data_IF_015166538559
#
_entry.id   IF_015166538559
#
_cell.length_a   1.000
_cell.length_b   1.000
_cell.length_c   1.000
_cell.angle_alpha   90.00
_cell.angle_beta   90.00
_cell.angle_gamma   90.00
#
_symmetry.space_group_name_H-M   'P 1'
#
loop_
_entity.id
_entity.type
_entity.pdbx_description
1 polymer ?
#
# COMPACT_ATOMS: atom_id res chain seq x y z
N UNK A 1 9.50 -0.51 40.64
CA UNK A 1 9.55 -1.62 39.81
C UNK A 1 8.82 -0.75 38.93
N UNK A 2 9.41 -0.09 38.00
CA UNK A 2 9.34 -0.11 36.76
C UNK A 2 9.93 0.03 35.49
N UNK A 3 9.82 -1.51 35.18
CA UNK A 3 10.66 -1.95 34.02
C UNK A 3 9.80 -1.86 32.69
N UNK A 4 10.34 -2.09 31.52
CA UNK A 4 10.36 -1.64 29.87
C UNK A 4 8.77 -2.48 29.62
N UNK A 5 7.89 -2.34 29.49
CA UNK A 5 6.30 -2.43 29.34
C UNK A 5 6.35 -3.32 28.63
N UNK A 6 7.15 -2.96 27.14
CA UNK A 6 6.82 -3.46 25.84
C UNK A 6 7.76 -4.38 25.69
N UNK A 7 7.29 -5.72 25.16
CA UNK A 7 8.39 -7.24 24.47
C UNK A 7 9.01 -6.18 23.88
N UNK A 8 10.60 -6.70 24.09
CA UNK A 8 11.54 -6.42 22.88
C UNK A 8 11.10 -6.89 21.80
N UNK A 9 10.80 -8.17 21.41
CA UNK A 9 10.09 -9.08 20.82
C UNK A 9 9.13 -7.98 19.79
N UNK A 10 8.73 -6.96 20.23
CA UNK A 10 7.69 -6.18 19.47
C UNK A 10 8.37 -5.40 18.10
N UNK A 11 9.59 -4.46 19.42
CA UNK A 11 10.92 -3.64 18.59
C UNK A 11 11.38 -4.24 17.57
N UNK A 12 11.64 -5.97 17.72
CA UNK A 12 12.65 -6.55 16.83
C UNK A 12 11.76 -6.71 15.44
N UNK A 13 10.27 -6.55 16.00
CA UNK A 13 9.75 -7.27 14.75
C UNK A 13 9.68 -5.91 13.68
N UNK A 14 9.03 -4.91 14.30
CA UNK A 14 9.21 -3.45 14.11
C UNK A 14 10.10 -2.81 13.00
N UNK A 15 11.75 -3.13 13.68
CA UNK A 15 13.35 -3.10 13.12
C UNK A 15 13.02 -3.82 11.65
N UNK A 16 12.55 -5.05 12.15
CA UNK A 16 13.00 -6.02 10.67
C UNK A 16 11.94 -5.57 9.97
N UNK A 17 10.69 -5.02 10.07
CA UNK A 17 9.64 -4.47 9.17
C UNK A 17 10.48 -3.15 8.42
N UNK A 18 10.69 -1.84 9.21
CA UNK A 18 11.04 -0.94 8.41
C UNK A 18 12.92 -1.40 7.59
N UNK A 19 13.30 -2.10 8.07
CA UNK A 19 14.71 -2.56 7.13
C UNK A 19 14.08 -2.80 5.76
N UNK A 20 13.08 -3.84 5.97
CA UNK A 20 12.33 -4.26 4.91
C UNK A 20 11.65 -3.29 4.12
N UNK A 21 11.03 -2.56 4.59
CA UNK A 21 10.57 -1.43 3.76
C UNK A 21 12.10 -0.75 3.11
N UNK A 22 12.96 -0.44 3.57
CA UNK A 22 13.80 0.46 3.08
C UNK A 22 14.82 -0.33 2.42
N UNK A 23 14.72 -1.67 2.40
CA UNK A 23 15.51 -2.28 1.26
C UNK A 23 14.37 -2.59 -0.21
N UNK A 24 13.27 -2.32 -0.08
CA UNK A 24 12.16 -2.67 -1.05
C UNK A 24 12.73 -0.98 -1.63
N UNK A 25 12.33 -0.07 -0.73
CA UNK A 25 12.45 1.66 -1.32
C UNK A 25 13.86 1.44 -2.52
N UNK A 26 14.97 0.96 -1.75
CA UNK A 26 16.50 0.58 -2.68
C UNK A 26 16.00 0.09 -4.16
N UNK A 27 15.37 -1.20 -3.62
CA UNK A 27 15.03 -1.96 -4.80
C UNK A 27 14.63 -1.41 -5.92
N UNK A 28 12.94 -0.36 -5.47
CA UNK A 28 12.35 0.13 -6.40
C UNK A 28 13.19 1.40 -7.18
N UNK A 29 14.38 2.08 -6.37
CA UNK A 29 15.47 2.96 -6.80
C UNK A 29 16.33 2.56 -8.04
N UNK A 30 16.65 1.17 -7.95
CA UNK A 30 17.70 0.30 -8.42
C UNK A 30 17.26 0.19 -9.57
N UNK A 31 15.69 0.31 -9.72
CA UNK A 31 14.77 -0.78 -10.99
C UNK A 31 14.48 1.20 -11.73
N UNK A 32 14.15 2.16 -11.09
CA UNK A 32 14.21 3.33 -11.49
C UNK A 32 15.61 3.79 -12.61
N UNK A 33 16.81 3.73 -12.22
CA UNK A 33 18.30 3.39 -12.98
C UNK A 33 17.97 2.62 -14.50
N UNK A 34 17.22 1.86 -14.21
CA UNK A 34 16.81 0.79 -15.70
C UNK A 34 15.71 1.64 -16.05
N UNK A 35 14.91 2.72 -16.15
CA UNK A 35 14.28 3.39 -16.72
C UNK A 35 12.32 2.75 -16.52
N UNK A 36 12.40 1.99 -15.23
CA UNK A 36 11.57 1.34 -15.14
C UNK A 36 11.00 2.06 -13.65
N UNK A 37 9.42 2.90 -13.61
CA UNK A 37 8.73 3.48 -14.58
C UNK A 37 9.39 4.51 -15.54
N UNK A 38 8.85 4.90 -16.88
CA UNK A 38 9.51 5.67 -17.79
C UNK A 38 9.60 7.05 -16.80
N UNK A 39 8.56 7.14 -16.12
CA UNK A 39 8.28 8.50 -15.25
C UNK A 39 8.73 8.42 -13.85
N UNK A 40 9.60 7.52 -13.77
CA UNK A 40 10.35 7.78 -12.39
C UNK A 40 11.19 8.96 -11.92
N UNK A 41 10.76 9.69 -11.28
CA UNK A 41 11.48 11.10 -10.42
C UNK A 41 12.94 10.38 -10.33
N UNK A 42 13.63 11.40 -10.64
CA UNK A 42 15.36 11.72 -9.91
C UNK A 42 14.72 12.07 -8.76
N UNK A 43 15.57 11.46 -7.34
CA UNK A 43 15.94 12.02 -6.27
C UNK A 43 17.24 13.01 -6.45
N UNK A 44 16.64 14.23 -6.57
CA UNK A 44 17.83 15.23 -7.15
C UNK A 44 18.07 15.81 -5.08
N UNK A 45 17.12 15.94 -4.25
CA UNK A 45 17.31 16.45 -2.85
C UNK A 45 17.05 15.50 -2.00
N UNK A 46 18.30 15.50 -0.98
CA UNK A 46 18.49 15.14 0.48
C UNK A 46 16.99 15.36 1.27
N UNK A 47 16.67 16.45 0.97
CA UNK A 47 15.74 16.43 1.76
C UNK A 47 14.16 15.99 1.19
N UNK A 48 13.91 15.78 -0.02
CA UNK A 48 12.85 15.16 -0.24
C UNK A 48 12.83 13.64 -0.09
N UNK A 49 14.56 13.11 -0.04
CA UNK A 49 14.90 11.95 0.26
C UNK A 49 13.99 11.22 1.93
N UNK A 50 14.57 12.26 2.11
CA UNK A 50 14.17 12.40 4.20
C UNK A 50 12.52 12.60 4.72
N UNK A 51 11.97 13.36 3.62
CA UNK A 51 10.39 13.04 3.94
C UNK A 51 9.87 12.01 3.47
N UNK A 52 10.61 11.51 2.21
CA UNK A 52 10.11 10.43 1.91
C UNK A 52 9.74 9.17 2.88
N UNK A 53 11.58 8.70 3.17
CA UNK A 53 11.41 8.54 4.67
C UNK A 53 10.50 8.26 5.57
N UNK A 54 10.15 9.97 5.94
CA UNK A 54 9.21 9.99 7.21
C UNK A 54 8.05 9.08 6.93
N UNK A 55 7.61 9.82 5.36
CA UNK A 55 6.18 8.98 5.42
C UNK A 55 5.98 7.99 5.11
N UNK A 56 7.12 7.27 4.46
CA UNK A 56 7.21 5.30 4.58
C UNK A 56 7.08 4.92 5.96
N UNK A 57 7.66 5.38 7.02
CA UNK A 57 7.99 5.05 8.28
C UNK A 57 6.76 5.23 9.05
N UNK A 58 6.14 6.10 9.08
CA UNK A 58 4.60 6.93 9.81
C UNK A 58 3.62 5.94 9.23
N UNK A 59 3.60 5.32 7.67
CA UNK A 59 2.32 4.81 6.85
C UNK A 59 3.07 2.95 7.32
N UNK A 60 3.89 3.06 7.44
CA UNK A 60 4.78 1.48 7.31
C UNK A 60 4.63 1.17 8.65
N UNK A 61 4.96 1.55 10.04
CA UNK A 61 4.17 1.99 11.47
C UNK A 61 2.56 1.52 11.62
N UNK A 62 1.69 2.63 10.73
CA UNK A 62 0.72 2.35 10.94
C UNK A 62 0.07 0.84 10.24
N UNK A 63 0.70 0.78 8.97
CA UNK A 63 0.24 -0.57 8.31
C UNK A 63 0.93 -2.52 9.71
N UNK A 64 1.68 -1.88 9.98
CA UNK A 64 2.60 -2.66 11.21
C UNK A 64 1.70 -2.90 12.46
N UNK A 65 1.19 -1.88 13.10
CA UNK A 65 0.04 -1.78 13.75
C UNK A 65 -1.05 -2.18 13.66
N UNK A 66 -1.86 -1.98 12.54
CA UNK A 66 -3.01 -2.64 12.32
C UNK A 66 -3.11 -3.62 11.71
N UNK A 67 -2.57 -3.95 10.89
CA UNK A 67 -1.94 -5.92 10.10
C UNK A 67 -1.56 -6.81 11.29
N UNK A 68 -1.02 -6.11 12.53
CA UNK A 68 -0.63 -6.98 13.42
C UNK A 68 0.90 -7.88 12.92
N UNK A 69 2.00 -6.88 12.40
CA UNK A 69 3.03 -7.07 11.61
C UNK A 69 4.09 -7.36 13.38
N UNK A 70 4.22 -6.14 14.20
CA UNK A 70 4.51 -6.50 15.21
C UNK A 70 3.94 -7.15 16.08
N UNK A 71 3.22 -8.04 16.44
CA UNK A 71 2.83 -9.18 17.17
C UNK A 71 3.52 -10.23 17.16
N UNK A 72 3.81 -11.49 18.00
CA UNK A 72 4.62 -12.27 17.70
C UNK A 72 4.14 -13.63 16.80
N UNK A 73 2.90 -13.41 16.78
CA UNK A 73 2.38 -14.83 16.43
C UNK A 73 2.20 -14.28 14.94
N UNK A 74 1.52 -13.08 14.60
CA UNK A 74 1.42 -12.73 13.35
C UNK A 74 3.10 -12.67 12.47
N UNK A 75 4.34 -12.03 13.00
CA UNK A 75 5.50 -11.83 12.55
C UNK A 75 6.03 -13.15 12.23
N UNK A 76 5.57 -14.43 12.69
CA UNK A 76 6.42 -15.31 12.94
C UNK A 76 5.81 -16.50 12.06
N UNK A 77 4.30 -15.84 11.21
CA UNK A 77 3.54 -16.68 10.78
C UNK A 77 3.91 -16.02 8.89
N UNK A 78 4.31 -14.82 9.14
CA UNK A 78 4.91 -14.00 7.97
C UNK A 78 6.09 -14.53 7.26
N UNK A 79 6.91 -14.54 8.08
CA UNK A 79 8.52 -14.50 8.49
C UNK A 79 9.04 -15.44 8.83
N UNK A 80 8.19 -17.39 8.18
CA UNK A 80 8.68 -18.69 9.03
C UNK A 80 9.33 -18.88 7.55
N UNK A 81 10.59 -18.99 8.06
CA UNK A 81 11.69 -19.36 6.59
C UNK A 81 12.00 -20.41 6.88
N UNK A 82 11.87 -21.51 7.72
CA UNK A 82 11.85 -22.94 7.77
C UNK A 82 10.85 -23.95 7.71
N UNK A 83 10.95 -25.09 6.84
CA UNK A 83 10.04 -25.95 7.34
C UNK A 83 8.90 -26.09 8.44
N UNK A 84 7.93 -26.51 7.58
CA UNK A 84 7.10 -27.37 6.93
C UNK A 84 6.84 -26.13 5.45
N UNK A 85 6.61 -24.92 5.37
CA UNK A 85 6.15 -24.00 4.30
C UNK A 85 6.54 -22.95 4.97
N UNK A 86 8.28 -22.82 4.37
CA UNK A 86 8.68 -21.40 4.43
C UNK A 86 8.09 -20.22 3.76
N UNK A 87 7.20 -19.52 4.06
CA UNK A 87 6.32 -18.34 3.81
C UNK A 87 6.96 -17.06 3.31
N UNK A 88 8.38 -17.15 4.38
CA UNK A 88 9.07 -16.29 5.03
C UNK A 88 9.45 -15.24 3.64
N UNK A 89 10.06 -16.13 2.67
CA UNK A 89 10.49 -16.15 1.10
C UNK A 89 9.30 -16.00 0.03
N UNK A 90 8.19 -16.12 0.29
CA UNK A 90 7.41 -15.82 -0.62
C UNK A 90 6.73 -14.54 -0.51
N UNK A 91 6.42 -14.15 1.24
CA UNK A 91 6.51 -13.05 1.69
C UNK A 91 6.90 -11.66 1.29
N UNK A 92 8.71 -11.99 1.08
CA UNK A 92 9.48 -11.12 0.83
C UNK A 92 9.73 -11.10 -0.88
N UNK A 93 9.80 -12.71 -1.38
CA UNK A 93 9.54 -12.63 -2.83
C UNK A 93 8.98 -11.48 -3.19
N UNK A 94 7.52 -11.87 -2.84
CA UNK A 94 6.48 -11.02 -3.27
C UNK A 94 6.28 -9.41 -3.22
N UNK A 95 6.98 -9.55 -2.11
CA UNK A 95 6.76 -7.90 -1.84
C UNK A 95 8.31 -7.24 -2.84
N UNK A 96 8.70 -7.68 -2.65
CA UNK A 96 10.03 -7.62 -3.51
C UNK A 96 9.96 -7.02 -5.09
N UNK A 97 8.93 -8.02 -5.73
CA UNK A 97 8.99 -7.92 -6.94
C UNK A 97 7.43 -7.53 -7.30
N UNK A 98 6.72 -6.80 -6.00
CA UNK A 98 5.58 -6.07 -6.43
C UNK A 98 5.79 -4.68 -7.22
N UNK A 99 7.10 -4.21 -6.29
CA UNK A 99 7.27 -2.50 -6.80
C UNK A 99 7.43 -2.76 -8.49
N UNK A 100 8.80 -3.27 -8.70
CA UNK A 100 9.33 -3.44 -10.27
C UNK A 100 8.01 -4.15 -10.99
N UNK A 101 7.44 -4.92 -10.53
CA UNK A 101 6.07 -5.44 -11.41
C UNK A 101 5.23 -4.47 -11.84
N UNK A 102 4.87 -3.90 -10.57
CA UNK A 102 3.95 -2.51 -10.97
C UNK A 102 4.82 -1.24 -11.95
N UNK A 103 5.68 -1.24 -11.79
CA UNK A 103 6.16 -0.07 -12.18
C UNK A 103 6.25 -0.49 -14.01
N UNK A 104 6.55 -1.76 -13.99
CA UNK A 104 6.33 -2.24 -15.44
C UNK A 104 5.19 -2.05 -15.97
N UNK A 105 4.25 -2.04 -15.51
CA UNK A 105 2.54 -2.04 -15.81
C UNK A 105 2.88 -1.10 -17.18
N UNK A 106 3.94 0.64 -16.80
CA UNK A 106 3.86 1.73 -17.42
C UNK A 106 4.16 1.23 -19.01
N UNK A 107 5.25 0.35 -18.84
CA UNK A 107 5.67 -0.46 -19.90
C UNK A 107 4.96 -0.62 -21.34
N UNK A 108 4.12 -1.52 -20.48
CA UNK A 108 2.63 -2.14 -21.67
C UNK A 108 1.72 -1.35 -21.94
N UNK A 109 2.07 -0.90 -23.00
CA UNK A 109 1.43 0.27 -23.72
C UNK A 109 -0.45 -0.09 -24.12
N UNK A 110 -0.72 -1.11 -23.57
CA UNK A 110 -2.48 -1.25 -23.55
C UNK A 110 -2.28 -1.06 -22.23
N UNK A 111 -1.89 -1.43 -20.94
CA UNK A 111 -1.77 -1.13 -19.57
C UNK A 111 -1.69 0.04 -19.22
N UNK A 112 -0.84 0.94 -20.17
CA UNK A 112 -0.68 2.25 -19.42
C UNK A 112 -1.85 2.94 -19.84
N UNK A 113 -2.65 2.56 -20.86
CA UNK A 113 -3.57 3.45 -21.12
C UNK A 113 -4.94 3.05 -19.91
N UNK A 114 -5.12 1.77 -19.58
CA UNK A 114 -6.05 2.05 -18.39
C UNK A 114 -5.94 2.78 -17.27
N UNK A 115 -6.53 3.72 -17.75
CA UNK A 115 -6.84 4.65 -16.64
C UNK A 115 -8.44 4.99 -15.81
N UNK A 116 -8.48 4.88 -14.87
CA UNK A 116 -9.72 5.36 -13.70
C UNK A 116 -10.59 6.62 -14.10
N UNK A 117 -10.48 7.24 -15.44
CA UNK A 117 -10.80 8.24 -15.58
C UNK A 117 -12.11 8.41 -16.32
N UNK A 118 -12.96 9.42 -16.32
CA UNK A 118 -14.04 9.37 -17.18
C UNK A 118 -14.16 9.80 -18.58
N UNK A 119 -12.97 9.69 -19.28
CA UNK A 119 -12.49 9.73 -20.80
C UNK A 119 -11.91 8.02 -21.07
N UNK A 120 -11.44 7.30 -19.95
CA UNK A 120 -11.28 6.11 -20.61
C UNK A 120 -12.22 4.98 -20.57
N UNK A 121 -13.40 5.68 -19.58
CA UNK A 121 -14.25 4.75 -20.03
C UNK A 121 -15.30 5.17 -21.51
N UNK A 122 -15.47 6.89 -21.60
CA UNK A 122 -15.76 7.49 -22.50
C UNK A 122 -16.02 7.01 -24.32
N UNK A 123 -14.17 6.57 -24.04
CA UNK A 123 -13.29 6.06 -25.51
C UNK A 123 -13.08 4.89 -25.70
N UNK A 124 -12.79 3.82 -24.42
CA UNK A 124 -12.67 2.06 -24.11
C UNK A 124 -13.67 1.67 -24.60
N UNK A 125 -15.36 1.85 -24.64
CA UNK A 125 -16.32 0.93 -25.55
C UNK A 125 -16.44 -0.19 -24.13
N UNK A 126 -17.10 -0.89 -24.43
CA UNK A 126 -17.65 -2.28 -23.52
C UNK A 126 -16.55 -2.78 -23.00
N UNK A 127 -15.56 -3.07 -23.59
CA UNK A 127 -14.00 -3.97 -23.35
C UNK A 127 -13.74 -3.11 -22.00
N UNK A 128 -13.48 -1.70 -21.68
CA UNK A 128 -12.84 -0.82 -20.77
C UNK A 128 -13.43 -0.94 -19.39
N UNK A 129 -15.01 -1.18 -19.73
CA UNK A 129 -16.06 -1.16 -18.90
C UNK A 129 -16.03 -2.60 -18.08
N UNK A 130 -15.86 -3.49 -18.62
CA UNK A 130 -16.00 -5.02 -18.12
C UNK A 130 -14.20 -5.22 -17.45
N UNK A 131 -13.19 -4.65 -17.84
CA UNK A 131 -12.08 -5.19 -17.31
C UNK A 131 -12.14 -4.00 -15.98
N UNK A 132 -12.45 -2.91 -15.81
CA UNK A 132 -12.69 -1.86 -14.51
C UNK A 132 -13.88 -2.66 -13.61
N UNK A 133 -14.90 -2.79 -14.56
CA UNK A 133 -15.50 -4.11 -13.47
C UNK A 133 -15.06 -4.97 -12.67
N UNK A 134 -14.41 -6.07 -14.11
CA UNK A 134 -13.83 -7.36 -12.98
C UNK A 134 -12.84 -6.95 -11.85
N UNK A 135 -11.71 -5.99 -12.44
CA UNK A 135 -11.16 -5.04 -11.12
C UNK A 135 -11.71 -4.75 -9.77
N UNK A 136 -12.83 -4.27 -10.27
CA UNK A 136 -14.27 -3.38 -8.86
C UNK A 136 -14.54 -4.87 -7.93
N UNK A 137 -14.95 -5.45 -9.10
CA UNK A 137 -15.80 -6.95 -8.12
C UNK A 137 -14.68 -7.87 -7.60
N UNK A 138 -13.38 -8.07 -7.79
CA UNK A 138 -12.33 -8.57 -7.37
C UNK A 138 -11.85 -7.81 -5.75
N UNK A 139 -11.55 -6.52 -6.10
CA UNK A 139 -11.29 -5.63 -5.22
C UNK A 139 -12.65 -5.62 -3.97
N UNK A 140 -13.71 -5.18 -4.78
CA UNK A 140 -14.91 -5.78 -3.59
C UNK A 140 -15.46 -6.75 -2.95
N UNK A 141 -14.63 -7.92 -3.53
CA UNK A 141 -14.94 -9.34 -3.16
C UNK A 141 -13.61 -9.53 -2.03
N UNK A 142 -12.40 -9.70 -2.03
CA UNK A 142 -11.43 -9.01 -0.97
C UNK A 142 -11.85 -8.51 0.10
N UNK A 143 -12.20 -7.39 0.02
CA UNK A 143 -12.95 -5.90 0.93
C UNK A 143 -13.93 -7.38 1.82
N UNK A 144 -15.11 -7.63 1.51
CA UNK A 144 -16.22 -8.52 2.02
C UNK A 144 -15.63 -9.75 2.63
N UNK A 145 -14.48 -10.34 1.42
CA UNK A 145 -13.70 -11.92 2.49
C UNK A 145 -13.05 -11.21 3.55
N UNK A 146 -12.57 -10.38 3.44
CA UNK A 146 -11.61 -10.07 5.03
C UNK A 146 -12.88 -9.76 6.14
N UNK A 147 -13.72 -9.20 6.20
CA UNK A 147 -14.77 -8.52 6.90
C UNK A 147 -15.63 -9.66 7.45
N UNK A 148 -16.25 -10.52 6.28
CA UNK A 148 -16.46 -12.42 6.97
C UNK A 148 -15.51 -13.07 7.92
N UNK A 149 -14.14 -13.50 7.09
CA UNK A 149 -13.35 -13.59 7.59
C UNK A 149 -13.34 -13.21 9.64
N UNK A 150 -13.16 -11.83 9.40
CA UNK A 150 -13.52 -10.90 10.33
C UNK A 150 -14.56 -11.25 11.24
N UNK A 151 -15.83 -11.71 10.98
CA UNK A 151 -16.53 -12.19 11.45
C UNK A 151 -16.31 -13.41 12.25
N UNK A 152 -15.93 -13.76 11.41
CA UNK A 152 -16.49 -15.45 11.48
C UNK A 152 -15.29 -16.27 12.28
N UNK A 153 -13.91 -15.64 12.78
CA UNK A 153 -13.13 -16.03 13.45
C UNK A 153 -12.05 -15.00 14.58
N UNK A 154 -12.98 -14.24 14.90
CA UNK A 154 -13.13 -12.93 16.33
C UNK A 154 -14.59 -13.05 16.88
N UNK A 155 -14.58 -12.88 18.69
CA UNK A 155 -15.11 -11.92 18.88
C UNK A 155 -15.84 -10.97 18.49
N UNK A 156 -17.19 -10.28 18.87
CA UNK A 156 -17.65 -9.30 18.57
C UNK A 156 -16.79 -7.93 18.50
N UNK A 157 -15.93 -7.90 19.64
CA UNK A 157 -15.15 -7.15 19.96
C UNK A 157 -13.91 -6.67 19.20
N UNK A 158 -13.43 -7.95 18.65
CA UNK A 158 -12.57 -8.27 17.85
C UNK A 158 -12.76 -7.67 16.54
N UNK A 159 -13.80 -8.36 16.01
CA UNK A 159 -14.33 -8.12 14.75
C UNK A 159 -14.87 -6.19 14.56
N UNK A 160 -15.58 -6.01 15.95
CA UNK A 160 -15.83 -4.25 15.57
C UNK A 160 -14.04 -3.65 15.81
N UNK A 161 -12.93 -4.00 16.61
CA UNK A 161 -11.76 -3.30 16.64
C UNK A 161 -11.56 -3.52 14.58
N UNK A 162 -11.56 -4.72 13.96
CA UNK A 162 -11.22 -4.68 12.72
C UNK A 162 -11.78 -3.74 11.64
N UNK A 163 -12.93 -3.64 12.43
CA UNK A 163 -13.96 -2.71 11.02
C UNK A 163 -13.59 -0.98 11.40
N UNK A 164 -13.42 -1.02 13.05
CA UNK A 164 -13.70 0.08 12.96
C UNK A 164 -12.20 0.72 12.55
N UNK A 165 -11.19 -0.03 12.77
CA UNK A 165 -10.02 0.72 12.46
C UNK A 165 -9.50 0.63 10.98
N UNK A 166 -10.23 -0.11 10.17
CA UNK A 166 -10.18 -0.23 8.64
C UNK A 166 -10.87 0.95 8.46
N UNK A 167 -12.18 1.34 8.67
CA UNK A 167 -13.18 2.13 8.00
C UNK A 167 -13.03 3.60 8.59
N UNK A 168 -12.49 3.68 9.98
CA UNK A 168 -12.03 5.14 9.92
C UNK A 168 -11.14 5.79 8.90
N UNK A 169 -9.43 4.66 8.50
CA UNK A 169 -8.70 5.28 7.32
C UNK A 169 -9.59 5.36 6.06
N UNK A 170 -10.03 4.57 5.70
CA UNK A 170 -10.92 4.61 4.50
C UNK A 170 -11.86 5.79 4.16
N UNK A 171 -12.50 5.79 5.37
CA UNK A 171 -13.45 7.16 5.54
C UNK A 171 -12.61 8.61 5.52
N UNK A 172 -11.94 8.46 6.52
CA UNK A 172 -10.38 9.79 6.45
C UNK A 172 -10.23 9.96 4.91
N UNK A 173 -9.78 9.01 4.46
CA UNK A 173 -9.18 9.52 2.37
C UNK A 173 -10.25 9.97 1.87
N UNK A 174 -11.55 8.63 1.53
CA UNK A 174 -12.57 8.47 1.37
C UNK A 174 -13.37 10.24 1.42
N UNK A 175 -13.34 11.21 2.54
CA UNK A 175 -13.75 12.39 2.81
C UNK A 175 -12.89 13.30 2.20
N UNK A 176 -11.26 13.41 2.56
CA UNK A 176 -9.87 13.72 2.10
C UNK A 176 -10.55 14.13 0.27
N UNK A 177 -10.61 12.82 -0.54
CA UNK A 177 -11.08 13.04 -2.01
C UNK A 177 -12.16 13.78 -2.05
N UNK A 178 -13.12 13.54 -1.37
CA UNK A 178 -14.46 14.36 -1.47
C UNK A 178 -14.04 15.50 -1.16
N UNK A 179 -13.54 16.60 0.17
CA UNK A 179 -13.37 17.73 0.28
C UNK A 179 -12.71 18.39 -1.05
N UNK A 180 -11.48 17.62 -1.65
CA UNK A 180 -10.50 17.44 -2.69
C UNK A 180 -11.39 18.11 -4.19
N UNK A 181 -12.48 17.33 -4.42
CA UNK A 181 -13.01 16.93 -5.16
C UNK A 181 -14.08 18.17 -5.55
N UNK A 182 -14.48 18.56 -4.37
CA UNK A 182 -15.52 19.91 -4.33
C UNK A 182 -14.56 21.40 -4.28
N UNK A 183 -12.76 21.24 -4.07
CA UNK A 183 -12.27 22.74 -3.84
C UNK A 183 -11.85 23.44 -5.69
N UNK A 184 -12.34 24.12 -5.60
CA UNK A 184 -12.03 24.91 -7.31
C UNK A 184 -10.27 24.92 -7.05
N UNK A 185 -9.60 24.57 -8.20
CA UNK A 185 -7.82 24.90 -8.65
C UNK A 185 -7.75 23.73 -7.45
N UNK A 186 -7.91 22.80 -6.80
CA UNK A 186 -7.21 21.36 -6.10
C UNK A 186 -7.67 20.64 -7.51
N UNK A 187 -6.43 19.72 -7.73
CA UNK A 187 -6.61 18.99 -8.59
C UNK A 187 -5.77 17.31 -7.58
N UNK A 188 -6.76 16.08 -7.92
CA UNK A 188 -6.64 15.24 -7.09
C UNK A 188 -5.78 14.15 -8.11
N UNK A 189 -4.53 13.73 -7.34
CA UNK A 189 -3.63 13.10 -7.71
C UNK A 189 -3.39 11.96 -7.13
N UNK A 190 -4.30 10.90 -7.76
CA UNK A 190 -4.10 9.86 -6.25
C UNK A 190 -2.87 8.91 -6.19
N UNK A 191 -2.31 9.21 -5.36
CA UNK A 191 -0.64 8.49 -5.70
C UNK A 191 -0.73 6.75 -5.74
N UNK A 192 -0.34 6.20 -6.24
CA UNK A 192 0.02 4.58 -5.84
C UNK A 192 0.32 3.96 -4.62
N UNK A 193 0.88 4.82 -4.14
CA UNK A 193 1.32 4.51 -2.84
C UNK A 193 0.06 4.23 -1.52
N UNK A 194 -1.00 5.36 -1.53
CA UNK A 194 -2.05 5.49 -0.75
C UNK A 194 -2.56 4.13 -1.10
N UNK A 195 -3.24 3.53 -3.07
CA UNK A 195 -3.75 2.68 -3.11
C UNK A 195 -3.04 1.54 -2.41
N UNK A 196 -1.63 1.13 -2.74
CA UNK A 196 -0.92 0.19 -1.93
C UNK A 196 -1.20 0.18 -0.49
N UNK A 197 -1.26 1.29 0.08
CA UNK A 197 -1.43 1.00 1.28
C UNK A 197 -3.00 0.90 2.26
N UNK A 198 -3.70 1.32 1.42
CA UNK A 198 -5.23 1.18 1.91
C UNK A 198 -5.56 -0.44 1.21
N UNK A 199 -4.97 -0.99 0.59
CA UNK A 199 -5.23 -2.48 -0.04
C UNK A 199 -4.32 -3.38 1.41
N UNK A 200 -3.02 -2.98 1.57
CA UNK A 200 -2.16 -3.40 2.75
C UNK A 200 -3.15 -3.53 3.93
N UNK A 201 -4.14 -2.58 4.21
CA UNK A 201 -4.41 -2.32 5.70
C UNK A 201 -5.11 -3.17 6.11
N UNK A 202 -6.05 -4.32 5.14
CA UNK A 202 -7.18 -4.92 4.98
C UNK A 202 -5.99 -6.25 5.82
N UNK A 203 -5.11 -6.91 5.29
CA UNK A 203 -4.30 -8.02 5.42
C UNK A 203 -4.03 -8.44 7.16
N UNK A 204 -4.83 -8.50 7.69
CA UNK A 204 -4.25 -9.02 8.94
C UNK A 204 -3.99 -10.30 9.11
N UNK A 205 -4.88 -11.26 8.88
CA UNK A 205 -5.40 -12.42 9.27
C UNK A 205 -4.00 -13.58 8.55
N UNK A 206 -3.80 -14.47 9.26
CA UNK A 206 -2.59 -16.00 8.97
C UNK A 206 -3.45 -16.69 8.04
N UNK A 207 -3.80 -15.99 7.26
CA UNK A 207 -4.02 -16.46 5.62
C UNK A 207 -3.77 -16.50 4.79
N UNK A 208 -2.90 -17.35 3.58
CA UNK A 208 -1.99 -16.95 2.78
C UNK A 208 -2.56 -15.95 1.65
N UNK A 209 -3.87 -15.69 1.10
CA UNK A 209 -4.09 -14.48 1.10
C UNK A 209 -4.00 -13.00 1.19
N UNK A 210 -4.24 -12.57 2.95
CA UNK A 210 -3.84 -11.78 3.30
C UNK A 210 -2.50 -12.01 3.11
N UNK A 211 -1.75 -12.82 3.49
CA UNK A 211 -0.36 -12.66 3.46
C UNK A 211 0.41 -12.14 1.74
N UNK A 212 -0.23 -12.69 0.91
CA UNK A 212 0.07 -11.92 -0.72
C UNK A 212 -0.52 -10.55 -0.92
N UNK A 213 -1.39 -10.50 0.03
CA UNK A 213 -2.45 -9.02 -0.21
C UNK A 213 -1.49 -7.87 0.20
N UNK A 214 -1.05 -8.70 1.91
CA UNK A 214 -0.09 -7.46 2.61
C UNK A 214 1.30 -7.24 1.74
N UNK A 215 2.01 -8.53 1.68
CA UNK A 215 3.53 -8.24 0.72
C UNK A 215 3.08 -7.31 -0.60
N UNK A 216 2.22 -7.76 -2.01
CA UNK A 216 1.91 -6.94 -2.63
C UNK A 216 1.38 -5.51 -2.50
N UNK A 217 0.56 -5.21 -1.61
CA UNK A 217 0.08 -4.13 -1.16
C UNK A 217 1.69 -2.94 -0.64
N UNK A 218 2.07 -3.77 0.09
CA UNK A 218 3.08 -2.97 0.73
C UNK A 218 4.30 -2.56 -0.02
N UNK A 219 4.73 -3.60 -1.39
CA UNK A 219 5.47 -3.48 -2.49
C UNK A 219 4.81 -2.47 -3.40
N UNK A 220 3.86 -2.26 -3.48
CA UNK A 220 3.25 -0.94 -4.09
C UNK A 220 3.19 -0.05 -3.66
N UNK A 221 3.01 -0.10 -2.36
CA UNK A 221 3.15 1.34 -1.16
C UNK A 221 4.26 2.05 -1.21
N UNK A 222 5.81 1.08 -1.23
CA UNK A 222 6.62 1.64 -1.05
C UNK A 222 7.33 1.98 -2.48
N UNK A 223 7.07 1.25 -3.42
CA UNK A 223 6.96 1.45 -4.92
C UNK A 223 6.68 3.07 -5.17
N UNK A 224 5.47 3.47 -5.26
CA UNK A 224 4.60 4.86 -5.04
C UNK A 224 5.55 5.50 -4.57
N UNK A 225 6.08 5.88 -3.12
CA UNK A 225 6.86 6.67 -2.48
C UNK A 225 7.86 6.98 -3.28
N UNK A 226 8.56 5.34 -3.75
CA UNK A 226 10.47 5.63 -4.21
C UNK A 226 10.49 5.97 -5.61
N UNK A 227 9.57 5.27 -6.70
CA UNK A 227 9.49 6.18 -7.82
C UNK A 227 8.97 7.52 -7.85
N UNK A 228 8.10 8.20 -7.18
CA UNK A 228 7.04 9.40 -7.52
C UNK A 228 6.75 10.23 -6.41
N UNK A 229 7.92 10.09 -5.48
CA UNK A 229 7.88 10.71 -3.89
C UNK A 229 6.85 10.69 -3.42
N UNK A 230 6.93 11.19 -2.13
CA UNK A 230 5.89 11.08 -0.77
C UNK A 230 4.42 12.30 -1.06
N UNK A 231 4.85 12.76 -2.66
CA UNK A 231 3.95 13.62 -3.23
C UNK A 231 2.55 13.97 -1.96
N UNK A 232 2.27 15.19 -1.56
CA UNK A 232 0.85 15.29 -1.29
C UNK A 232 -0.19 14.41 -1.86
N UNK A 233 -1.36 14.06 -1.90
CA UNK A 233 -2.73 13.78 -2.43
C UNK A 233 -3.95 14.86 -3.26
N UNK A 234 -3.19 15.51 -2.50
CA UNK A 234 -3.84 17.10 -3.13
C UNK A 234 -2.79 18.26 -3.71
N UNK A 235 -2.52 18.15 -5.10
CA UNK A 235 -2.19 19.51 -5.03
C UNK A 235 -2.61 20.61 -5.84
N UNK A 236 -2.80 21.75 -5.03
CA UNK A 236 -2.98 23.02 -5.35
C UNK A 236 -2.44 23.50 -6.86
N UNK A 237 -3.09 23.96 -7.38
CA UNK A 237 -2.51 24.50 -8.72
C UNK A 237 -2.29 25.70 -8.72
N UNK A 238 -0.70 26.26 -8.63
CA UNK A 238 -0.59 27.46 -8.19
C UNK A 238 -1.11 28.51 -9.72
N UNK A 239 -2.34 29.07 -9.03
CA UNK A 239 -2.53 30.31 -10.24
C UNK A 239 -1.69 31.08 -10.43
N UNK A 240 -0.33 31.06 -11.20
CA UNK A 240 0.53 32.00 -11.79
C UNK A 240 -0.53 33.14 -11.96
N UNK A 241 -0.47 33.93 -10.52
CA UNK A 241 -0.85 35.61 -10.99
C UNK A 241 -0.03 35.90 -11.81
N UNK A 242 -0.17 36.22 -13.30
CA UNK A 242 0.65 37.17 -14.08
C UNK A 242 0.01 38.88 -14.18
#
# INVERSE_FOLDING_TARGET
RHGHRVPWRQYAALAAWFLLLLLQYCVVRMVCQFGVPRDCHPDTRLLEVVYDFQVMFVMGFMLAVLTGVHLPDRFAYLFRFRKPRPRGFAFVGIMLLSGPAWGSLDCVEELSRISFTSAYFRNGGAKSLLIAGAIFAAALGLLLWHFVCAFKHNPLSGFLAYCCSRLSVWLFYGFYLFVASQTAGVYVHLHHYIIGFLVALLAEFNHPISLVLLAAGTGVFVQGIAAYDADPVIVKQRLLLF
#
